data_IF_987774623741
#
_entry.id   IF_987774623741
#
_cell.length_a   1.000
_cell.length_b   1.000
_cell.length_c   1.000
_cell.angle_alpha   90.00
_cell.angle_beta   90.00
_cell.angle_gamma   90.00
#
_symmetry.space_group_name_H-M   'P 1'
#
loop_
_entity.id
_entity.type
_entity.pdbx_description
1 polymer ?
2 non-polymer ?
3 water ?
#
# COMPACT_ATOMS: atom_id res chain seq x y z
N UNK A 11 -22.70 -2.83 25.07
CA UNK A 11 -22.32 -3.78 26.10
C UNK A 11 -21.05 -4.55 25.69
N UNK A 12 -20.90 -5.75 26.21
CA UNK A 12 -19.76 -6.60 25.92
C UNK A 12 -20.19 -7.71 24.97
N UNK A 13 -19.21 -8.24 24.24
CA UNK A 13 -19.46 -9.31 23.29
C UNK A 13 -18.25 -10.24 23.26
N UNK A 14 -18.50 -11.54 23.39
CA UNK A 14 -17.46 -12.54 23.38
C UNK A 14 -17.71 -13.55 22.26
N UNK A 15 -16.65 -13.98 21.60
CA UNK A 15 -16.73 -14.91 20.48
C UNK A 15 -15.50 -15.79 20.47
N UNK A 16 -15.59 -16.92 19.77
CA UNK A 16 -14.50 -17.86 19.63
C UNK A 16 -13.85 -17.63 18.27
N UNK A 17 -12.61 -17.14 18.28
CA UNK A 17 -11.89 -16.78 17.07
C UNK A 17 -10.60 -17.58 16.98
N UNK A 18 -10.30 -18.06 15.77
CA UNK A 18 -9.01 -18.71 15.52
C UNK A 18 -7.93 -17.65 15.43
N UNK A 19 -6.86 -17.74 16.22
CA UNK A 19 -5.79 -16.73 16.13
C UNK A 19 -5.12 -16.77 14.77
N UNK A 20 -5.10 -15.61 14.11
CA UNK A 20 -4.45 -15.51 12.81
C UNK A 20 -2.98 -15.84 12.90
N UNK A 21 -2.43 -16.32 11.77
CA UNK A 21 -1.03 -16.72 11.63
C UNK A 21 -0.70 -17.94 12.50
N UNK A 22 -1.19 -17.97 13.74
CA UNK A 22 -0.95 -19.09 14.61
C UNK A 22 -1.78 -20.30 14.22
N UNK A 23 -1.70 -21.35 15.03
CA UNK A 23 -2.40 -22.59 14.71
C UNK A 23 -3.90 -22.47 15.00
N UNK A 24 -4.63 -23.51 14.58
CA UNK A 24 -6.09 -23.55 14.71
C UNK A 24 -6.45 -23.96 16.14
N UNK A 25 -6.31 -23.01 17.06
CA UNK A 25 -6.70 -23.18 18.46
C UNK A 25 -7.68 -22.06 18.81
N UNK A 26 -8.96 -22.19 18.39
CA UNK A 26 -9.92 -21.10 18.61
C UNK A 26 -10.12 -20.76 20.08
N UNK A 27 -9.49 -19.68 20.53
CA UNK A 27 -9.68 -19.19 21.88
C UNK A 27 -10.83 -18.17 21.91
N UNK A 28 -11.23 -17.81 23.12
CA UNK A 28 -12.31 -16.84 23.32
C UNK A 28 -11.73 -15.43 23.39
N UNK A 29 -12.35 -14.51 22.66
CA UNK A 29 -11.99 -13.10 22.69
C UNK A 29 -13.24 -12.30 23.02
N UNK A 30 -13.12 -11.36 23.96
CA UNK A 30 -14.22 -10.50 24.37
C UNK A 30 -13.79 -9.04 24.22
N UNK A 31 -14.70 -8.22 23.70
CA UNK A 31 -14.41 -6.82 23.45
C UNK A 31 -15.66 -5.99 23.72
N UNK A 32 -15.51 -4.67 23.63
CA UNK A 32 -16.60 -3.74 23.82
C UNK A 32 -16.24 -2.42 23.13
N UNK A 33 -17.17 -1.47 23.19
CA UNK A 33 -17.02 -0.14 22.62
C UNK A 33 -16.69 -0.22 21.11
N UNK A 34 -17.68 -0.71 20.38
CA UNK A 34 -17.57 -0.90 18.94
C UNK A 34 -18.16 0.30 18.21
N UNK A 35 -17.44 0.77 17.18
CA UNK A 35 -17.89 1.89 16.37
C UNK A 35 -17.40 1.69 14.95
N UNK A 36 -18.19 2.18 14.00
CA UNK A 36 -17.87 2.03 12.58
C UNK A 36 -16.82 3.07 12.19
N UNK A 37 -15.69 2.60 11.67
CA UNK A 37 -14.63 3.47 11.18
C UNK A 37 -14.50 3.42 9.66
N UNK A 38 -15.38 2.68 8.98
CA UNK A 38 -15.32 2.59 7.54
C UNK A 38 -16.32 1.58 7.04
N UNK A 39 -16.54 1.61 5.72
CA UNK A 39 -17.50 0.73 5.08
C UNK A 39 -16.97 0.36 3.70
N UNK A 40 -17.77 -0.39 2.96
CA UNK A 40 -17.39 -0.82 1.63
C UNK A 40 -18.32 -1.91 1.14
N UNK A 41 -17.98 -2.44 -0.04
CA UNK A 41 -18.77 -3.52 -0.62
C UNK A 41 -18.61 -4.81 0.16
N UNK A 42 -17.46 -5.00 0.81
CA UNK A 42 -17.24 -6.18 1.64
C UNK A 42 -18.20 -6.20 2.84
N UNK A 43 -18.49 -5.02 3.38
CA UNK A 43 -19.35 -4.91 4.54
C UNK A 43 -19.07 -3.65 5.35
N UNK A 44 -18.27 -3.79 6.40
CA UNK A 44 -18.00 -2.69 7.32
C UNK A 44 -16.84 -3.07 8.24
N UNK A 45 -15.98 -2.11 8.56
CA UNK A 45 -14.89 -2.29 9.52
C UNK A 45 -15.24 -1.53 10.79
N UNK A 46 -15.15 -2.21 11.92
CA UNK A 46 -15.44 -1.62 13.22
C UNK A 46 -14.14 -1.31 13.96
N UNK A 47 -14.29 -0.74 15.16
CA UNK A 47 -13.18 -0.51 16.06
C UNK A 47 -13.66 -0.76 17.49
N UNK A 48 -13.09 -1.77 18.13
CA UNK A 48 -13.49 -2.16 19.47
C UNK A 48 -12.28 -2.15 20.40
N UNK A 49 -12.55 -2.37 21.68
CA UNK A 49 -11.53 -2.40 22.72
C UNK A 49 -11.53 -3.78 23.36
N UNK A 50 -10.40 -4.47 23.30
CA UNK A 50 -10.30 -5.79 23.92
C UNK A 50 -10.41 -5.67 25.43
N UNK A 51 -11.24 -6.53 26.02
CA UNK A 51 -11.41 -6.50 27.48
C UNK A 51 -10.12 -6.85 28.21
N UNK A 52 -9.17 -7.49 27.54
CA UNK A 52 -7.85 -7.75 28.10
C UNK A 52 -6.87 -6.74 27.54
N UNK A 53 -6.10 -6.11 28.43
CA UNK A 53 -5.05 -5.16 28.07
C UNK A 53 -5.63 -3.86 27.50
N UNK A 54 -6.93 -3.83 27.28
CA UNK A 54 -7.58 -2.64 26.77
C UNK A 54 -7.11 -2.19 25.40
N UNK A 55 -6.57 -3.10 24.60
CA UNK A 55 -6.04 -2.74 23.29
C UNK A 55 -7.17 -2.53 22.30
N UNK A 56 -7.09 -1.43 21.54
CA UNK A 56 -8.08 -1.14 20.52
C UNK A 56 -7.75 -1.89 19.24
N UNK A 57 -8.75 -2.52 18.64
CA UNK A 57 -8.58 -3.34 17.45
C UNK A 57 -9.53 -2.86 16.36
N UNK A 58 -9.52 -3.56 15.23
CA UNK A 58 -10.40 -3.28 14.11
C UNK A 58 -10.98 -4.60 13.62
N UNK A 59 -12.29 -4.63 13.40
CA UNK A 59 -13.00 -5.84 12.99
C UNK A 59 -13.60 -5.58 11.62
N UNK A 60 -13.10 -6.29 10.60
CA UNK A 60 -13.57 -6.16 9.22
C UNK A 60 -14.57 -7.27 8.95
N UNK A 61 -15.86 -6.92 8.92
CA UNK A 61 -16.93 -7.88 8.65
C UNK A 61 -17.13 -7.96 7.13
N UNK A 62 -16.49 -8.94 6.52
CA UNK A 62 -16.65 -9.19 5.08
C UNK A 62 -17.55 -10.41 4.91
N UNK A 63 -18.58 -10.26 4.09
CA UNK A 63 -19.47 -11.37 3.77
C UNK A 63 -18.77 -12.32 2.78
N UNK A 64 -19.02 -13.61 2.93
CA UNK A 64 -18.34 -14.60 2.11
C UNK A 64 -19.21 -15.85 1.97
N UNK A 65 -19.25 -16.39 0.76
CA UNK A 65 -19.94 -17.65 0.51
C UNK A 65 -19.19 -18.77 1.23
N UNK A 66 -19.94 -19.63 1.92
CA UNK A 66 -19.28 -20.71 2.71
C UNK A 66 -18.59 -21.69 1.76
N UNK A 67 -19.10 -21.86 0.55
CA UNK A 67 -18.52 -22.81 -0.40
C UNK A 67 -17.31 -22.22 -1.11
N UNK A 68 -16.43 -21.58 -0.35
CA UNK A 68 -15.23 -20.95 -0.89
C UNK A 68 -14.27 -20.69 0.27
N UNK A 69 -13.24 -19.89 0.00
CA UNK A 69 -12.28 -19.49 1.02
C UNK A 69 -11.80 -18.09 0.69
N UNK A 70 -11.91 -17.18 1.67
CA UNK A 70 -11.56 -15.79 1.43
C UNK A 70 -10.08 -15.67 1.11
N UNK A 71 -9.78 -15.11 -0.07
CA UNK A 71 -8.39 -14.91 -0.46
C UNK A 71 -7.67 -13.97 0.50
N UNK A 72 -8.38 -12.98 1.05
CA UNK A 72 -7.77 -12.08 2.01
C UNK A 72 -7.29 -12.84 3.24
N UNK A 73 -8.19 -13.63 3.85
CA UNK A 73 -7.84 -14.35 5.07
C UNK A 73 -6.64 -15.26 4.86
N UNK A 74 -6.57 -15.93 3.70
CA UNK A 74 -5.43 -16.81 3.43
C UNK A 74 -4.13 -16.02 3.32
N UNK A 75 -4.19 -14.81 2.76
CA UNK A 75 -2.98 -14.00 2.65
C UNK A 75 -2.57 -13.43 4.00
N UNK A 76 -3.55 -12.92 4.77
CA UNK A 76 -3.23 -12.26 6.03
C UNK A 76 -2.59 -13.22 7.02
N UNK A 77 -3.03 -14.48 7.02
CA UNK A 77 -2.46 -15.45 7.94
C UNK A 77 -1.04 -15.85 7.56
N UNK A 78 -0.64 -15.61 6.31
CA UNK A 78 0.68 -15.96 5.82
C UNK A 78 1.62 -14.76 5.77
N UNK A 79 1.25 -13.64 6.39
CA UNK A 79 2.03 -12.42 6.33
C UNK A 79 2.34 -11.93 7.75
N UNK A 80 3.57 -11.46 7.95
CA UNK A 80 3.99 -10.92 9.24
C UNK A 80 5.13 -9.93 8.97
N UNK A 81 4.80 -8.64 9.02
CA UNK A 81 5.77 -7.59 8.76
C UNK A 81 5.38 -6.38 9.57
N UNK A 82 6.39 -5.62 10.05
CA UNK A 82 6.11 -4.48 10.92
C UNK A 82 5.30 -3.42 10.20
N UNK A 83 5.43 -3.34 8.87
CA UNK A 83 4.71 -2.36 8.06
C UNK A 83 3.48 -2.97 7.40
N UNK A 84 2.87 -3.97 8.03
CA UNK A 84 1.64 -4.58 7.57
C UNK A 84 0.77 -4.84 8.79
N UNK A 85 -0.49 -4.39 8.74
CA UNK A 85 -1.39 -4.57 9.87
C UNK A 85 -1.57 -6.06 10.12
N UNK A 86 -1.12 -6.52 11.29
CA UNK A 86 -1.16 -7.94 11.60
C UNK A 86 -2.58 -8.41 11.87
N UNK A 87 -2.90 -9.60 11.40
CA UNK A 87 -4.19 -10.23 11.67
C UNK A 87 -4.13 -10.88 13.04
N UNK A 88 -4.71 -10.22 14.04
CA UNK A 88 -4.72 -10.77 15.39
C UNK A 88 -5.52 -12.06 15.44
N UNK A 89 -6.81 -11.99 15.13
CA UNK A 89 -7.69 -13.15 15.11
C UNK A 89 -8.64 -13.03 13.93
N UNK A 90 -9.47 -14.04 13.75
CA UNK A 90 -10.52 -14.02 12.74
C UNK A 90 -11.62 -14.97 13.18
N UNK A 91 -12.88 -14.59 12.92
CA UNK A 91 -14.01 -15.38 13.36
C UNK A 91 -15.19 -15.15 12.42
N UNK A 92 -16.09 -16.12 12.40
CA UNK A 92 -17.26 -16.10 11.54
C UNK A 92 -18.51 -15.85 12.37
N UNK A 93 -19.41 -15.01 11.84
CA UNK A 93 -20.65 -14.65 12.52
C UNK A 93 -21.66 -14.24 11.45
N UNK A 94 -22.25 -15.23 10.80
CA UNK A 94 -23.23 -14.99 9.74
C UNK A 94 -24.49 -14.32 10.29
N UNK A 97 -29.20 -15.52 2.61
CA UNK A 97 -28.62 -15.70 3.94
C UNK A 97 -28.45 -17.18 4.27
N UNK A 98 -28.27 -18.00 3.23
CA UNK A 98 -28.13 -19.44 3.41
C UNK A 98 -26.69 -19.88 3.20
N UNK A 99 -26.26 -19.96 1.94
CA UNK A 99 -24.90 -20.39 1.61
C UNK A 99 -23.94 -19.21 1.65
N UNK A 100 -23.88 -18.56 2.82
CA UNK A 100 -23.04 -17.40 3.02
C UNK A 100 -22.72 -17.28 4.49
N UNK A 101 -21.71 -16.46 4.80
CA UNK A 101 -21.26 -16.25 6.17
C UNK A 101 -20.49 -14.93 6.20
N UNK A 102 -20.43 -14.31 7.37
CA UNK A 102 -19.71 -13.07 7.58
C UNK A 102 -18.37 -13.37 8.23
N UNK A 103 -17.29 -13.16 7.49
CA UNK A 103 -15.94 -13.31 8.03
C UNK A 103 -15.52 -12.00 8.68
N UNK A 104 -15.19 -12.07 9.97
CA UNK A 104 -14.71 -10.91 10.72
C UNK A 104 -13.21 -11.03 10.92
N UNK A 105 -12.48 -9.99 10.51
CA UNK A 105 -11.02 -9.96 10.59
C UNK A 105 -10.63 -9.00 11.70
N UNK A 106 -10.07 -9.55 12.79
CA UNK A 106 -9.62 -8.74 13.92
C UNK A 106 -8.16 -8.36 13.68
N UNK A 107 -7.90 -7.06 13.63
CA UNK A 107 -6.57 -6.53 13.36
C UNK A 107 -6.25 -5.40 14.33
N UNK A 108 -4.97 -5.06 14.42
CA UNK A 108 -4.57 -3.93 15.26
C UNK A 108 -5.09 -2.63 14.69
N UNK A 109 -5.58 -1.76 15.56
CA UNK A 109 -6.17 -0.49 15.15
C UNK A 109 -5.07 0.57 15.07
N UNK A 110 -4.64 0.88 13.86
CA UNK A 110 -3.71 1.99 13.64
C UNK A 110 -4.51 3.29 13.61
N UNK A 111 -4.09 4.32 14.34
CA UNK A 111 -4.99 5.45 14.60
C UNK A 111 -5.16 6.44 13.46
N UNK A 112 -4.41 6.35 12.37
CA UNK A 112 -4.55 7.34 11.31
C UNK A 112 -4.00 6.78 10.00
N UNK A 113 -4.40 7.41 8.91
CA UNK A 113 -3.93 7.07 7.57
C UNK A 113 -3.10 8.21 7.00
N UNK A 114 -2.38 7.91 5.91
CA UNK A 114 -1.58 8.94 5.26
C UNK A 114 -2.47 9.97 4.58
N UNK A 115 -3.63 9.56 4.07
CA UNK A 115 -4.51 10.52 3.40
C UNK A 115 -4.99 11.60 4.35
N UNK A 116 -5.36 11.22 5.58
CA UNK A 116 -5.89 12.19 6.54
C UNK A 116 -4.84 13.23 6.89
N UNK A 117 -3.63 12.78 7.23
CA UNK A 117 -2.56 13.73 7.57
C UNK A 117 -2.14 14.53 6.35
N UNK A 118 -2.24 13.94 5.15
CA UNK A 118 -1.95 14.70 3.94
C UNK A 118 -3.06 15.71 3.66
N UNK A 119 -4.31 15.34 3.95
CA UNK A 119 -5.41 16.29 3.75
C UNK A 119 -5.34 17.42 4.77
N UNK A 120 -4.99 17.11 6.01
CA UNK A 120 -4.86 18.15 7.02
C UNK A 120 -3.80 19.18 6.62
N UNK A 121 -2.76 18.75 5.93
CA UNK A 121 -1.76 19.69 5.40
C UNK A 121 -2.28 20.42 4.18
N UNK A 122 -2.98 19.72 3.28
CA UNK A 122 -3.52 20.36 2.09
C UNK A 122 -4.59 21.39 2.43
N UNK A 123 -5.32 21.18 3.53
CA UNK A 123 -6.30 22.16 3.97
C UNK A 123 -5.65 23.46 4.46
N UNK A 124 -4.34 23.46 4.70
CA UNK A 124 -3.62 24.66 5.10
C UNK A 124 -2.55 25.06 4.10
N UNK A 125 -2.49 24.39 2.94
CA UNK A 125 -1.54 24.70 1.87
C UNK A 125 -0.09 24.61 2.38
N UNK A 126 0.22 23.51 3.05
CA UNK A 126 1.55 23.25 3.57
C UNK A 126 2.01 21.87 3.13
N UNK A 127 3.26 21.78 2.69
CA UNK A 127 3.81 20.51 2.25
C UNK A 127 4.25 19.67 3.45
N UNK A 128 3.91 18.38 3.41
CA UNK A 128 4.34 17.47 4.47
C UNK A 128 5.86 17.41 4.51
N UNK A 129 6.47 17.47 5.70
CA UNK A 129 7.92 17.42 5.79
C UNK A 129 8.49 16.19 5.09
N UNK A 130 9.62 16.37 4.42
CA UNK A 130 10.23 15.29 3.64
C UNK A 130 10.65 14.15 4.56
N UNK A 131 10.97 14.45 5.83
CA UNK A 131 11.28 13.40 6.79
C UNK A 131 10.08 12.46 6.94
N UNK A 132 8.89 13.03 7.06
CA UNK A 132 7.68 12.21 7.10
C UNK A 132 7.48 11.47 5.78
N UNK A 133 7.72 12.15 4.66
CA UNK A 133 7.54 11.52 3.35
C UNK A 133 8.56 10.41 3.14
N UNK A 134 9.80 10.62 3.58
CA UNK A 134 10.83 9.61 3.38
C UNK A 134 10.56 8.38 4.26
N UNK A 135 10.10 8.59 5.48
CA UNK A 135 9.86 7.46 6.38
C UNK A 135 8.64 6.65 5.94
N UNK A 136 7.56 7.33 5.52
CA UNK A 136 6.36 6.63 5.11
C UNK A 136 6.60 5.81 3.85
N UNK A 137 7.22 6.42 2.84
CA UNK A 137 7.46 5.72 1.59
C UNK A 137 8.40 4.54 1.78
N UNK A 138 9.48 4.73 2.56
CA UNK A 138 10.41 3.64 2.83
C UNK A 138 9.69 2.48 3.50
N UNK A 139 8.83 2.76 4.48
CA UNK A 139 8.04 1.72 5.11
C UNK A 139 7.05 1.10 4.13
N UNK A 140 6.66 1.84 3.09
CA UNK A 140 5.78 1.26 2.07
C UNK A 140 6.55 0.28 1.20
N UNK A 141 7.72 0.69 0.69
CA UNK A 141 8.53 -0.21 -0.13
C UNK A 141 9.00 -1.42 0.66
N UNK A 142 9.20 -1.27 1.98
CA UNK A 142 9.58 -2.41 2.80
C UNK A 142 8.45 -3.43 2.87
N UNK A 143 7.21 -2.96 3.03
CA UNK A 143 6.07 -3.87 3.03
C UNK A 143 5.81 -4.43 1.64
N UNK A 144 6.07 -3.65 0.59
CA UNK A 144 5.91 -4.15 -0.77
C UNK A 144 6.93 -5.25 -1.07
N UNK A 145 8.21 -4.98 -0.78
CA UNK A 145 9.24 -6.00 -0.99
C UNK A 145 8.94 -7.26 -0.20
N UNK A 146 8.23 -7.13 0.93
CA UNK A 146 7.82 -8.31 1.69
C UNK A 146 6.74 -9.09 0.94
N UNK A 147 5.63 -8.42 0.62
CA UNK A 147 4.51 -9.12 -0.03
C UNK A 147 4.88 -9.52 -1.45
N UNK A 148 5.78 -8.78 -2.09
CA UNK A 148 6.18 -9.14 -3.45
C UNK A 148 7.08 -10.37 -3.49
N UNK A 149 7.75 -10.68 -2.38
CA UNK A 149 8.61 -11.86 -2.34
C UNK A 149 7.78 -13.14 -2.43
N UNK A 150 6.68 -13.21 -1.70
CA UNK A 150 5.79 -14.37 -1.76
C UNK A 150 5.00 -14.44 -3.06
N UNK A 151 5.13 -13.44 -3.93
CA UNK A 151 4.35 -13.40 -5.15
C UNK A 151 2.98 -12.77 -5.01
N UNK A 152 2.79 -11.92 -4.00
CA UNK A 152 1.50 -11.30 -3.72
C UNK A 152 1.56 -9.85 -4.14
N UNK A 153 0.54 -9.39 -4.85
CA UNK A 153 0.42 -8.01 -5.30
C UNK A 153 -0.78 -7.38 -4.62
N UNK A 154 -0.57 -6.22 -3.98
CA UNK A 154 -1.65 -5.60 -3.20
C UNK A 154 -2.79 -5.15 -4.11
N UNK A 155 -2.47 -4.54 -5.26
CA UNK A 155 -3.44 -4.14 -6.26
C UNK A 155 -4.42 -3.08 -5.76
N UNK A 156 -4.03 -2.33 -4.73
CA UNK A 156 -4.85 -1.23 -4.25
C UNK A 156 -4.04 -0.26 -3.38
N UNK A 157 -2.81 0.03 -3.82
CA UNK A 157 -1.95 0.95 -3.07
C UNK A 157 -2.54 2.35 -3.18
N UNK A 158 -2.98 2.90 -2.05
CA UNK A 158 -3.57 4.22 -1.99
C UNK A 158 -3.30 4.79 -0.60
N UNK A 159 -3.27 6.12 -0.45
CA UNK A 159 -3.02 6.71 0.87
C UNK A 159 -4.06 6.31 1.91
N UNK A 160 -5.30 6.04 1.49
CA UNK A 160 -6.31 5.56 2.41
C UNK A 160 -5.98 4.17 2.94
N UNK A 161 -5.19 3.39 2.21
CA UNK A 161 -4.74 2.08 2.65
C UNK A 161 -3.33 2.11 3.22
N UNK A 162 -2.83 3.29 3.59
CA UNK A 162 -1.53 3.44 4.23
C UNK A 162 -1.78 4.00 5.63
N UNK A 163 -1.98 3.09 6.59
CA UNK A 163 -2.21 3.50 7.96
C UNK A 163 -0.92 4.03 8.58
N UNK A 164 -1.06 4.86 9.60
CA UNK A 164 0.10 5.50 10.21
C UNK A 164 -0.23 5.94 11.63
N UNK A 165 0.72 5.74 12.54
CA UNK A 165 0.61 6.23 13.91
C UNK A 165 1.32 7.56 14.02
N UNK A 166 0.71 8.58 14.63
CA UNK A 166 1.34 9.92 14.62
C UNK A 166 2.57 10.00 15.52
N UNK A 167 2.55 9.32 16.67
CA UNK A 167 3.67 9.43 17.61
C UNK A 167 4.83 8.53 17.19
N UNK A 168 4.57 7.23 17.03
CA UNK A 168 5.63 6.30 16.68
C UNK A 168 6.06 6.44 15.22
N UNK A 169 5.27 7.12 14.39
CA UNK A 169 5.59 7.33 12.98
C UNK A 169 5.73 6.00 12.24
N UNK A 170 4.91 5.02 12.62
CA UNK A 170 4.95 3.68 12.04
C UNK A 170 3.80 3.53 11.05
N UNK A 171 4.12 3.16 9.83
CA UNK A 171 3.12 2.93 8.79
C UNK A 171 2.94 1.43 8.58
N UNK A 172 1.73 1.04 8.18
CA UNK A 172 1.39 -0.35 7.96
C UNK A 172 0.44 -0.49 6.79
N UNK A 173 0.65 -1.51 5.97
CA UNK A 173 -0.24 -1.79 4.85
C UNK A 173 -1.61 -2.21 5.35
N UNK A 174 -2.66 -1.57 4.81
CA UNK A 174 -4.00 -1.73 5.34
C UNK A 174 -4.78 -2.86 4.66
N UNK A 175 -5.51 -2.52 3.59
CA UNK A 175 -6.42 -3.48 2.99
C UNK A 175 -5.66 -4.58 2.23
N UNK A 176 -6.33 -5.73 2.08
CA UNK A 176 -5.79 -6.81 1.26
C UNK A 176 -6.89 -7.56 0.53
N UNK A 177 -8.09 -7.00 0.40
CA UNK A 177 -9.17 -7.67 -0.30
C UNK A 177 -9.01 -7.70 -1.80
N UNK A 178 -8.19 -6.81 -2.35
CA UNK A 178 -7.91 -6.78 -3.78
C UNK A 178 -6.61 -7.50 -4.14
N UNK A 179 -5.89 -8.02 -3.15
CA UNK A 179 -4.62 -8.68 -3.40
C UNK A 179 -4.84 -10.11 -3.89
N UNK A 180 -3.93 -10.57 -4.73
CA UNK A 180 -3.97 -11.93 -5.25
C UNK A 180 -2.54 -12.37 -5.57
N UNK A 181 -2.23 -13.61 -5.23
CA UNK A 181 -0.93 -14.19 -5.58
C UNK A 181 -0.80 -14.28 -7.09
N UNK A 182 -0.12 -13.32 -7.70
CA UNK A 182 0.02 -13.25 -9.14
C UNK A 182 0.91 -14.41 -9.62
N UNK A 183 0.28 -15.43 -10.20
CA UNK A 183 0.99 -16.58 -10.71
C UNK A 183 1.07 -16.47 -12.23
N UNK A 184 2.01 -17.22 -12.81
CA UNK A 184 2.19 -17.20 -14.25
C UNK A 184 1.04 -17.91 -14.94
N UNK A 185 0.62 -17.36 -16.08
CA UNK A 185 -0.43 -17.97 -16.87
C UNK A 185 -1.83 -17.56 -16.44
N UNK A 186 -2.04 -17.44 -15.14
CA UNK A 186 -3.37 -17.11 -14.61
C UNK A 186 -3.75 -15.69 -15.00
N UNK A 187 -4.82 -15.49 -15.78
CA UNK A 187 -5.21 -14.13 -16.17
C UNK A 187 -5.96 -13.43 -15.04
N UNK A 188 -5.55 -12.20 -14.75
CA UNK A 188 -6.15 -11.39 -13.70
C UNK A 188 -6.81 -10.16 -14.32
N UNK A 189 -7.79 -9.62 -13.60
CA UNK A 189 -8.56 -8.49 -14.13
C UNK A 189 -7.67 -7.26 -14.26
N UNK A 190 -7.99 -6.42 -15.23
CA UNK A 190 -7.19 -5.23 -15.52
C UNK A 190 -7.68 -4.01 -14.74
N UNK A 191 -8.99 -3.77 -14.76
CA UNK A 191 -9.59 -2.62 -14.08
C UNK A 191 -9.50 -2.77 -12.57
N UNK A 192 -8.28 -2.74 -12.05
CA UNK A 192 -8.05 -2.81 -10.61
C UNK A 192 -7.42 -1.51 -10.14
N UNK A 193 -7.16 -1.41 -8.83
CA UNK A 193 -6.54 -0.24 -8.21
C UNK A 193 -7.45 0.99 -8.30
N UNK A 194 -7.19 1.98 -7.46
CA UNK A 194 -7.87 3.26 -7.59
C UNK A 194 -7.40 3.96 -8.86
N UNK A 195 -8.30 4.76 -9.44
CA UNK A 195 -8.01 5.38 -10.73
C UNK A 195 -6.76 6.24 -10.67
N UNK A 196 -6.66 7.09 -9.65
CA UNK A 196 -5.53 8.02 -9.55
C UNK A 196 -4.21 7.28 -9.37
N UNK A 197 -4.24 6.02 -8.95
CA UNK A 197 -3.03 5.24 -8.69
C UNK A 197 -2.94 4.01 -9.56
N UNK A 198 -3.74 3.91 -10.61
CA UNK A 198 -3.70 2.77 -11.52
C UNK A 198 -2.52 2.89 -12.48
N UNK A 199 -1.84 1.77 -12.70
CA UNK A 199 -0.75 1.74 -13.66
C UNK A 199 -1.27 1.90 -15.08
N UNK A 200 -0.42 2.37 -16.00
CA UNK A 200 -0.90 2.52 -17.39
C UNK A 200 -1.19 1.21 -18.09
N UNK A 201 -0.51 0.12 -17.70
CA UNK A 201 -0.77 -1.17 -18.34
C UNK A 201 -2.18 -1.66 -18.03
N UNK A 202 -2.65 -1.41 -16.81
CA UNK A 202 -4.01 -1.81 -16.44
C UNK A 202 -5.06 -1.03 -17.23
N UNK A 203 -4.78 0.25 -17.53
CA UNK A 203 -5.69 1.05 -18.34
C UNK A 203 -5.76 0.49 -19.76
N UNK A 204 -4.64 0.00 -20.28
CA UNK A 204 -4.59 -0.54 -21.63
C UNK A 204 -5.19 -1.94 -21.73
N UNK A 205 -5.71 -2.49 -20.63
CA UNK A 205 -6.33 -3.80 -20.67
C UNK A 205 -5.37 -4.96 -20.62
N UNK A 206 -4.30 -4.84 -19.83
CA UNK A 206 -3.31 -5.91 -19.71
C UNK A 206 -3.72 -6.87 -18.60
N UNK A 207 -3.74 -8.16 -18.92
CA UNK A 207 -3.99 -9.21 -17.94
C UNK A 207 -2.71 -9.91 -17.51
N UNK A 208 -1.58 -9.54 -18.08
CA UNK A 208 -0.29 -10.16 -17.79
C UNK A 208 0.63 -9.25 -16.98
N UNK A 209 0.06 -8.37 -16.16
CA UNK A 209 0.87 -7.47 -15.38
C UNK A 209 1.55 -8.20 -14.23
N UNK A 210 2.61 -7.58 -13.71
CA UNK A 210 3.36 -8.10 -12.58
C UNK A 210 3.07 -7.26 -11.35
N UNK A 211 3.89 -7.43 -10.32
CA UNK A 211 3.74 -6.65 -9.09
C UNK A 211 4.27 -5.23 -9.23
N UNK A 212 4.79 -4.85 -10.39
CA UNK A 212 5.25 -3.48 -10.60
C UNK A 212 4.12 -2.46 -10.64
N UNK A 213 2.87 -2.92 -10.74
CA UNK A 213 1.75 -1.98 -10.68
C UNK A 213 1.65 -1.36 -9.28
N UNK A 214 2.09 -2.09 -8.25
CA UNK A 214 2.14 -1.52 -6.91
C UNK A 214 3.24 -0.46 -6.82
N UNK A 215 4.28 -0.58 -7.65
CA UNK A 215 5.35 0.41 -7.66
C UNK A 215 4.86 1.69 -8.32
N UNK A 216 4.06 1.57 -9.40
CA UNK A 216 3.47 2.75 -10.02
C UNK A 216 2.57 3.50 -9.04
N UNK A 217 1.73 2.75 -8.31
CA UNK A 217 0.89 3.38 -7.30
C UNK A 217 1.74 3.94 -6.15
N UNK A 218 2.92 3.37 -5.92
CA UNK A 218 3.83 3.94 -4.94
C UNK A 218 4.44 5.24 -5.45
N UNK A 219 4.74 5.31 -6.74
CA UNK A 219 5.20 6.56 -7.31
C UNK A 219 4.12 7.62 -7.33
N UNK A 220 2.85 7.22 -7.41
CA UNK A 220 1.76 8.17 -7.43
C UNK A 220 1.50 8.76 -6.05
N UNK A 221 1.60 7.95 -5.00
CA UNK A 221 1.40 8.49 -3.66
C UNK A 221 2.58 9.35 -3.23
N UNK A 222 3.78 9.04 -3.75
CA UNK A 222 4.94 9.88 -3.47
C UNK A 222 4.74 11.28 -4.03
N UNK A 223 4.29 11.38 -5.29
CA UNK A 223 4.05 12.68 -5.89
C UNK A 223 2.96 13.45 -5.15
N UNK A 224 1.93 12.74 -4.68
CA UNK A 224 0.87 13.39 -3.93
C UNK A 224 1.40 14.00 -2.63
N UNK A 225 2.49 13.46 -2.10
CA UNK A 225 3.06 14.00 -0.88
C UNK A 225 3.97 15.19 -1.15
N UNK A 226 4.66 15.19 -2.30
CA UNK A 226 5.50 16.32 -2.69
C UNK A 226 4.72 17.38 -3.47
N UNK A 227 3.41 17.21 -3.62
CA UNK A 227 2.60 18.17 -4.36
C UNK A 227 1.29 18.53 -3.68
N UNK A 228 0.90 17.87 -2.59
CA UNK A 228 -0.34 18.18 -1.90
C UNK A 228 -1.60 17.89 -2.69
N UNK A 229 -1.50 17.14 -3.77
CA UNK A 229 -2.65 16.82 -4.62
C UNK A 229 -2.30 15.61 -5.46
N UNK A 230 -3.30 14.82 -5.87
CA UNK A 230 -3.02 13.65 -6.70
C UNK A 230 -2.35 14.05 -8.02
N UNK A 231 -1.35 13.26 -8.42
CA UNK A 231 -0.57 13.61 -9.60
C UNK A 231 -1.35 13.37 -10.89
N UNK A 232 -2.24 12.37 -10.89
CA UNK A 232 -2.98 11.97 -12.09
C UNK A 232 -4.47 11.93 -11.77
N UNK A 233 -5.15 13.07 -11.82
CA UNK A 233 -6.59 13.08 -11.50
C UNK A 233 -7.48 12.96 -12.73
N UNK A 234 -8.13 11.80 -12.90
CA UNK A 234 -9.02 11.60 -14.01
C UNK A 234 -10.38 11.12 -13.53
N UNK A 235 -11.36 11.21 -14.44
CA UNK A 235 -12.72 10.75 -14.16
C UNK A 235 -13.02 9.38 -14.76
N UNK A 236 -12.15 8.88 -15.63
CA UNK A 236 -12.32 7.56 -16.22
C UNK A 236 -10.94 6.98 -16.49
N UNK A 237 -10.92 5.69 -16.86
CA UNK A 237 -9.66 5.06 -17.20
C UNK A 237 -8.98 5.72 -18.37
N UNK A 238 -9.75 6.10 -19.40
CA UNK A 238 -9.20 6.83 -20.53
C UNK A 238 -8.71 8.20 -20.09
N UNK A 239 -9.52 8.90 -19.29
CA UNK A 239 -9.13 10.22 -18.80
C UNK A 239 -7.88 10.13 -17.94
N UNK A 240 -7.74 9.05 -17.16
CA UNK A 240 -6.54 8.87 -16.36
C UNK A 240 -5.30 8.77 -17.22
N UNK A 241 -5.42 8.17 -18.41
CA UNK A 241 -4.28 8.06 -19.31
C UNK A 241 -3.86 9.42 -19.87
N UNK A 242 -4.82 10.34 -20.03
CA UNK A 242 -4.50 11.67 -20.53
C UNK A 242 -3.70 12.45 -19.49
N UNK A 243 -4.02 12.26 -18.21
CA UNK A 243 -3.23 12.89 -17.15
C UNK A 243 -1.80 12.37 -17.15
N UNK A 244 -1.62 11.09 -17.45
CA UNK A 244 -0.29 10.50 -17.46
C UNK A 244 0.53 11.04 -18.64
N UNK A 245 -0.09 11.06 -19.82
CA UNK A 245 0.61 11.54 -21.01
C UNK A 245 0.92 13.03 -20.89
N UNK A 246 0.07 13.78 -20.18
CA UNK A 246 0.31 15.21 -20.02
C UNK A 246 1.59 15.47 -19.21
N UNK A 247 1.93 14.58 -18.30
CA UNK A 247 3.11 14.76 -17.45
C UNK A 247 4.26 13.91 -17.97
N UNK A 248 4.07 12.59 -17.99
CA UNK A 248 5.13 11.66 -18.38
C UNK A 248 5.44 11.71 -19.87
N UNK A 249 4.58 12.32 -20.69
CA UNK A 249 4.80 12.38 -22.12
C UNK A 249 4.11 11.25 -22.86
N UNK A 250 4.19 11.34 -24.19
CA UNK A 250 3.58 10.34 -25.04
C UNK A 250 4.40 9.05 -24.98
N UNK A 251 3.80 7.91 -24.64
CA UNK A 251 4.57 6.67 -24.61
C UNK A 251 4.97 6.23 -26.01
N UNK A 252 6.22 5.81 -26.15
CA UNK A 252 6.73 5.38 -27.44
C UNK A 252 6.10 4.05 -27.84
N UNK A 253 6.38 3.64 -29.08
CA UNK A 253 5.80 2.39 -29.60
C UNK A 253 6.32 1.18 -28.84
N UNK A 254 7.53 1.27 -28.28
CA UNK A 254 8.08 0.15 -27.52
C UNK A 254 7.36 0.00 -26.18
N UNK A 255 7.11 1.12 -25.49
CA UNK A 255 6.42 1.05 -24.20
C UNK A 255 4.96 0.64 -24.37
N UNK A 256 4.32 1.11 -25.45
CA UNK A 256 2.96 0.67 -25.74
C UNK A 256 2.93 -0.82 -26.05
N UNK A 257 4.03 -1.35 -26.60
CA UNK A 257 4.17 -2.78 -26.81
C UNK A 257 4.62 -3.52 -25.56
N UNK A 258 5.38 -2.87 -24.69
CA UNK A 258 5.74 -3.47 -23.41
C UNK A 258 4.52 -3.72 -22.55
N UNK A 259 3.42 -3.01 -22.81
CA UNK A 259 2.12 -3.25 -22.20
C UNK A 259 1.17 -3.81 -23.26
N UNK A 260 -0.09 -3.97 -22.89
CA UNK A 260 -1.05 -4.62 -23.78
C UNK A 260 -1.32 -3.73 -24.99
N UNK A 261 -1.33 -4.29 -26.21
CA UNK A 261 -1.60 -3.48 -27.41
C UNK A 261 -3.10 -3.22 -27.55
N UNK A 262 -3.47 -1.93 -27.61
CA UNK A 262 -4.87 -1.55 -27.76
C UNK A 262 -4.93 -0.12 -28.29
N UNK A 263 -6.01 0.19 -28.98
CA UNK A 263 -6.26 1.52 -29.52
C UNK A 263 -7.18 2.29 -28.58
N UNK A 264 -6.93 3.59 -28.44
CA UNK A 264 -7.67 4.41 -27.49
C UNK A 264 -7.81 5.82 -28.06
N UNK A 265 -8.98 6.42 -27.83
CA UNK A 265 -9.19 7.82 -28.20
C UNK A 265 -8.47 8.73 -27.21
N UNK A 266 -8.55 10.04 -27.47
CA UNK A 266 -7.91 11.02 -26.61
C UNK A 266 -8.49 12.40 -26.92
N UNK A 267 -8.28 13.32 -25.98
CA UNK A 267 -8.66 14.71 -26.22
C UNK A 267 -7.78 15.37 -27.27
N UNK A 268 -6.61 14.79 -27.51
CA UNK A 268 -5.66 15.34 -28.51
C UNK A 268 -4.48 14.36 -28.67
N UNK A 269 -3.79 14.34 -29.83
CA UNK A 269 -2.68 13.41 -30.05
C UNK A 269 -1.30 14.01 -29.74
N UNK A 270 -1.26 15.02 -28.88
CA UNK A 270 0.03 15.68 -28.52
C UNK A 270 1.06 14.60 -28.19
N UNK A 275 6.10 16.42 -22.31
CA UNK A 275 6.82 15.84 -21.17
C UNK A 275 7.42 16.90 -20.26
N UNK A 276 6.57 17.68 -19.58
CA UNK A 276 7.09 18.79 -18.78
C UNK A 276 7.83 18.25 -17.55
N UNK A 277 9.09 18.67 -17.40
CA UNK A 277 9.88 18.23 -16.26
C UNK A 277 9.56 19.06 -15.02
N UNK A 278 9.53 20.38 -15.16
CA UNK A 278 9.16 21.26 -14.07
C UNK A 278 7.68 21.12 -13.75
N UNK A 279 7.35 20.17 -12.88
CA UNK A 279 5.95 19.92 -12.52
C UNK A 279 5.81 19.99 -11.00
N UNK A 280 6.85 19.55 -10.29
CA UNK A 280 6.81 19.56 -8.83
C UNK A 280 6.96 20.98 -8.30
N UNK A 281 6.48 21.17 -7.07
CA UNK A 281 6.52 22.48 -6.45
C UNK A 281 7.96 22.92 -6.20
N UNK A 282 8.20 24.23 -6.10
CA UNK A 282 9.55 24.71 -5.79
C UNK A 282 10.06 24.14 -4.47
N UNK A 283 11.39 24.08 -4.34
CA UNK A 283 12.11 23.55 -3.19
C UNK A 283 11.88 22.06 -2.99
N UNK A 284 11.33 21.36 -3.97
CA UNK A 284 11.17 19.91 -3.86
C UNK A 284 12.53 19.24 -3.96
N UNK A 285 12.87 18.34 -3.04
CA UNK A 285 14.19 17.69 -3.08
C UNK A 285 14.40 16.97 -4.40
N UNK A 286 15.50 17.27 -5.11
CA UNK A 286 15.75 16.60 -6.39
C UNK A 286 15.92 15.09 -6.27
N UNK A 287 16.38 14.60 -5.12
CA UNK A 287 16.56 13.16 -4.95
C UNK A 287 15.21 12.44 -4.97
N UNK A 288 14.15 13.09 -4.50
CA UNK A 288 12.82 12.49 -4.56
C UNK A 288 12.28 12.51 -5.99
N UNK A 289 12.57 13.58 -6.73
CA UNK A 289 12.14 13.66 -8.12
C UNK A 289 12.82 12.58 -8.95
N UNK A 290 14.08 12.27 -8.63
CA UNK A 290 14.77 11.18 -9.31
C UNK A 290 14.15 9.83 -8.95
N UNK A 291 13.79 9.65 -7.68
CA UNK A 291 13.11 8.43 -7.26
C UNK A 291 11.74 8.31 -7.93
N UNK A 292 10.94 9.38 -7.84
CA UNK A 292 9.59 9.35 -8.43
C UNK A 292 9.62 9.17 -9.94
N UNK A 293 10.74 9.51 -10.59
CA UNK A 293 10.87 9.29 -12.02
C UNK A 293 11.14 7.82 -12.34
N UNK A 294 11.94 7.15 -11.52
CA UNK A 294 12.22 5.73 -11.73
C UNK A 294 11.04 4.86 -11.34
N UNK A 295 10.06 5.40 -10.59
CA UNK A 295 8.88 4.64 -10.22
C UNK A 295 7.75 4.79 -11.22
N UNK A 296 7.61 5.98 -11.81
CA UNK A 296 6.54 6.25 -12.76
C UNK A 296 7.06 6.10 -14.19
N UNK A 297 7.37 4.86 -14.55
CA UNK A 297 7.88 4.52 -15.87
C UNK A 297 6.79 3.82 -16.67
N UNK A 298 6.70 4.17 -17.96
CA UNK A 298 5.75 3.51 -18.84
C UNK A 298 6.05 2.02 -18.95
N UNK A 299 7.33 1.67 -19.10
CA UNK A 299 7.73 0.28 -19.15
C UNK A 299 7.61 -0.34 -17.75
N UNK A 300 6.81 -1.39 -17.57
CA UNK A 300 6.69 -1.99 -16.23
C UNK A 300 7.99 -2.56 -15.71
N UNK A 301 8.96 -2.85 -16.57
CA UNK A 301 10.23 -3.41 -16.11
C UNK A 301 11.18 -2.34 -15.61
N UNK A 302 11.15 -1.14 -16.21
CA UNK A 302 12.02 -0.05 -15.78
C UNK A 302 11.72 0.44 -14.37
N UNK A 303 10.55 0.08 -13.82
CA UNK A 303 10.21 0.49 -12.47
C UNK A 303 11.13 -0.19 -11.46
N UNK A 304 11.61 0.59 -10.48
CA UNK A 304 12.47 0.05 -9.46
C UNK A 304 11.73 -0.97 -8.59
N UNK A 305 12.40 -2.06 -8.26
CA UNK A 305 11.84 -3.02 -7.32
C UNK A 305 11.68 -2.36 -5.95
N UNK A 306 10.72 -2.82 -5.15
CA UNK A 306 10.54 -2.24 -3.81
C UNK A 306 11.81 -2.25 -2.97
N UNK A 307 12.70 -3.22 -3.19
CA UNK A 307 13.98 -3.21 -2.50
C UNK A 307 14.95 -2.23 -3.17
N UNK A 308 14.94 -2.18 -4.51
CA UNK A 308 15.77 -1.20 -5.21
C UNK A 308 15.38 0.22 -4.84
N UNK A 309 14.08 0.46 -4.59
CA UNK A 309 13.65 1.78 -4.16
C UNK A 309 14.09 2.08 -2.74
N UNK A 310 14.19 1.05 -1.89
CA UNK A 310 14.63 1.26 -0.51
C UNK A 310 16.08 1.75 -0.46
N UNK A 311 16.91 1.31 -1.40
CA UNK A 311 18.32 1.67 -1.44
C UNK A 311 18.59 2.94 -2.24
N UNK A 312 17.55 3.71 -2.57
CA UNK A 312 17.74 4.93 -3.34
C UNK A 312 18.38 6.01 -2.47
N UNK A 313 19.03 6.97 -3.15
CA UNK A 313 19.70 8.06 -2.45
C UNK A 313 18.73 8.95 -1.70
N UNK A 314 17.45 8.94 -2.08
CA UNK A 314 16.47 9.75 -1.36
C UNK A 314 16.25 9.24 0.06
N UNK A 315 16.48 7.96 0.30
CA UNK A 315 16.34 7.36 1.63
C UNK A 315 17.69 7.25 2.34
N UNK A 316 18.54 8.28 2.23
CA UNK A 316 19.83 8.28 2.90
C UNK A 316 19.82 8.99 4.25
N UNK A 317 18.93 9.97 4.43
CA UNK A 317 18.83 10.65 5.72
C UNK A 317 18.36 9.69 6.81
N UNK A 318 17.48 8.75 6.47
CA UNK A 318 17.02 7.77 7.46
C UNK A 318 18.13 6.79 7.83
N UNK A 319 18.99 6.44 6.86
CA UNK A 319 20.09 5.52 7.12
C UNK A 319 21.20 6.13 7.96
N UNK A 320 21.09 7.41 8.32
CA UNK A 320 22.10 8.05 9.16
C UNK A 320 21.88 7.65 10.62
N UNK A 321 22.97 7.55 11.40
CA UNK A 321 22.82 7.13 12.80
C UNK A 321 22.08 8.15 13.65
N UNK A 322 22.32 9.45 13.41
CA UNK A 322 21.75 10.51 14.24
C UNK A 322 20.37 10.96 13.79
N UNK A 323 19.62 10.10 13.12
CA UNK A 323 18.27 10.44 12.69
C UNK A 323 17.31 10.34 13.87
N UNK A 324 16.33 11.25 13.91
CA UNK A 324 15.37 11.28 15.00
C UNK A 324 14.11 11.97 14.53
N UNK A 325 12.98 11.57 15.13
CA UNK A 325 11.70 12.15 14.79
C UNK A 325 11.55 13.53 15.43
N UNK A 326 10.61 14.35 14.92
CA UNK A 326 10.42 15.69 15.49
C UNK A 326 10.18 15.71 17.00
N UNK A 327 9.35 14.80 17.51
CA UNK A 327 9.02 14.76 18.93
C UNK A 327 10.13 14.15 19.79
N UNK A 328 11.35 14.03 19.25
CA UNK A 328 12.47 13.49 19.99
C UNK A 328 12.58 11.98 19.99
N UNK A 329 11.50 11.27 19.66
CA UNK A 329 11.56 9.81 19.63
C UNK A 329 12.49 9.34 18.52
N UNK A 330 13.27 8.30 18.82
CA UNK A 330 14.24 7.77 17.87
C UNK A 330 13.53 7.17 16.67
N UNK A 331 14.32 6.76 15.68
CA UNK A 331 13.75 6.17 14.47
C UNK A 331 12.99 4.90 14.81
N UNK A 332 11.75 4.75 14.34
CA UNK A 332 11.03 3.49 14.57
C UNK A 332 11.69 2.30 13.89
N UNK A 333 11.04 1.14 13.93
CA UNK A 333 11.60 -0.07 13.35
C UNK A 333 11.93 0.13 11.87
N UNK A 334 13.15 0.60 11.59
CA UNK A 334 13.61 0.84 10.22
C UNK A 334 14.37 -0.34 9.64
N UNK A 335 15.18 -1.02 10.45
CA UNK A 335 15.88 -2.21 9.99
C UNK A 335 14.94 -3.41 9.99
N UNK A 336 15.21 -4.38 10.86
CA UNK A 336 14.38 -5.59 11.02
C UNK A 336 14.07 -6.24 9.67
N UNK A 337 15.14 -6.64 9.00
CA UNK A 337 15.05 -7.27 7.69
C UNK A 337 15.12 -8.79 7.83
N UNK A 338 14.47 -9.49 6.90
CA UNK A 338 14.45 -10.94 6.85
C UNK A 338 15.08 -11.42 5.56
N UNK A 339 15.41 -12.71 5.52
CA UNK A 339 15.94 -13.30 4.30
C UNK A 339 14.89 -13.30 3.19
N UNK A 340 13.62 -13.52 3.54
CA UNK A 340 12.55 -13.43 2.55
C UNK A 340 12.41 -12.01 2.03
N UNK A 341 12.61 -11.02 2.90
CA UNK A 341 12.52 -9.63 2.48
C UNK A 341 13.57 -9.29 1.42
N UNK A 342 14.77 -9.83 1.57
CA UNK A 342 15.88 -9.58 0.66
C UNK A 342 16.01 -10.65 -0.41
N UNK A 343 14.89 -11.24 -0.84
CA UNK A 343 14.96 -12.27 -1.88
C UNK A 343 15.35 -11.69 -3.23
N UNK A 344 15.09 -10.40 -3.44
CA UNK A 344 15.44 -9.70 -4.67
C UNK A 344 16.69 -8.87 -4.41
N UNK A 345 17.81 -9.28 -5.01
CA UNK A 345 19.12 -8.65 -4.86
C UNK A 345 19.52 -8.58 -3.39
N UNK A 346 19.96 -9.70 -2.80
CA UNK A 346 20.45 -9.67 -1.42
C UNK A 346 21.67 -8.77 -1.24
N UNK A 347 22.57 -8.63 -2.27
CA UNK A 347 23.70 -7.69 -2.14
C UNK A 347 23.36 -6.33 -1.53
N UNK A 348 22.16 -5.81 -1.79
CA UNK A 348 21.78 -4.50 -1.28
C UNK A 348 21.50 -4.49 0.22
N UNK A 349 21.84 -5.54 0.97
CA UNK A 349 21.52 -5.58 2.40
C UNK A 349 22.34 -4.58 3.20
N UNK A 350 23.54 -4.24 2.73
CA UNK A 350 24.37 -3.29 3.46
C UNK A 350 23.80 -1.88 3.41
N UNK A 351 23.02 -1.56 2.37
CA UNK A 351 22.41 -0.24 2.28
C UNK A 351 21.08 -0.20 3.04
N UNK A 352 20.40 -1.35 3.14
CA UNK A 352 19.15 -1.43 3.90
C UNK A 352 19.39 -1.56 5.40
N UNK A 353 20.54 -2.08 5.81
CA UNK A 353 20.88 -2.20 7.22
C UNK A 353 22.30 -1.65 7.42
N UNK A 354 22.47 -0.35 7.63
CA UNK A 354 23.80 0.20 7.85
C UNK A 354 24.39 -0.30 9.16
N UNK A 355 25.71 -0.21 9.33
CA UNK A 355 26.30 -0.58 10.63
C UNK A 355 25.78 0.22 11.80
N UNK A 356 25.10 1.34 11.55
CA UNK A 356 24.57 2.21 12.61
C UNK A 356 23.70 1.44 13.59
X LIG B 1 -7.94 1.35 11.00
X LIG B 1 -8.03 -0.62 9.65
X LIG B 1 -7.17 -1.22 10.56
X LIG B 1 -6.74 -0.48 11.65
X LIG B 1 -10.34 -2.03 5.06
X LIG B 1 -11.14 -2.65 3.28
X LIG B 1 -7.96 5.49 11.75
X LIG B 1 -9.20 3.48 10.73
X LIG B 1 -7.12 0.79 11.88
X LIG B 1 -8.12 -2.60 8.02
X LIG B 1 -8.73 -2.98 6.81
X LIG B 1 -10.33 -3.07 4.18
X LIG B 1 -11.11 -1.04 4.73
X LIG B 1 -8.48 -1.35 8.46
X LIG B 1 -9.57 -2.01 6.30
X LIG B 1 -9.26 4.88 11.29
X LIG B 1 -8.61 5.97 10.49
X LIG B 1 -8.43 0.69 9.86
X LIG B 1 -8.27 2.69 11.31
X LIG B 1 -9.95 3.12 9.83
X LIG B 1 -11.66 -1.46 3.52
X LIG B 1 -9.60 -0.61 7.34
#
# INVERSE_FOLDING_TARGET
MKVSRDKDGSKVTTVVATPGQGPDRPQEVSYTDTKVIGNGSFGVVYQAKLCDSGELVAIKKVLQDKRFKNRELQIMRKLDHCNIVRLRYFFYSSGEKKDEVYLNLVLDYVPETVYRVARHYSRAKQTLPVIYVKLYMYQLFRSLAYIHSFGICHRDIKPQNLLLDPDTAVLKLCDFGSAKQLVRGEPNVSYICSRYYRAPELIFGATDYTSSIDVWSAGCVLAELLLGQPIFPGDSGVDQLVEIIKVLGTPTREQIREMNPNYTEFKFPQIKAHPWTKVFRPRTPPEAIALCSRLLEYTPTARLTPLEACAHSFFDELRDPNVKLPNGRDTPALFNFTTQELSSNPPLATILIPPHARENLYFQ
VNG C4 C6 C7 C8 C15 C17 C22 C2 N9 C11 C12 N16 N19 C10 C13 C20 C21 C5 N3 O1 O18 S14
#
